data_IF_140170138781
#
_entry.id   IF_140170138781
#
_cell.length_a   1.000
_cell.length_b   1.000
_cell.length_c   1.000
_cell.angle_alpha   90.00
_cell.angle_beta   90.00
_cell.angle_gamma   90.00
#
_symmetry.space_group_name_H-M   'P 1'
#
loop_
_entity.id
_entity.type
_entity.pdbx_description
1 polymer ?
#
# COMPACT_ATOMS: atom_id res chain seq x y z
N UNK A 1 -5.04 -3.71 15.81
CA UNK A 1 -4.89 -5.11 14.94
C UNK A 1 -6.22 -4.94 14.08
N UNK A 2 -6.07 -4.56 12.76
CA UNK A 2 -6.88 -4.38 11.33
C UNK A 2 -6.50 -5.72 10.64
N UNK A 3 -8.00 -6.53 10.45
CA UNK A 3 -7.80 -7.63 9.41
C UNK A 3 -7.97 -6.91 7.98
N UNK A 4 -7.46 -7.47 6.94
CA UNK A 4 -7.54 -7.44 5.99
C UNK A 4 -9.40 -7.96 5.19
N UNK A 5 -9.59 -8.91 5.84
CA UNK A 5 -11.22 -8.54 5.93
C UNK A 5 -12.71 -8.03 6.46
N UNK A 6 -11.56 -6.51 6.91
CA UNK A 6 -12.25 -5.65 7.75
C UNK A 6 -12.45 -4.36 6.82
N UNK A 7 -11.86 -4.71 5.62
CA UNK A 7 -11.84 -3.58 4.44
C UNK A 7 -12.82 -4.19 3.78
N UNK A 8 -14.11 -3.08 3.90
CA UNK A 8 -14.87 -3.01 2.97
C UNK A 8 -14.94 -2.90 1.38
N UNK A 9 -14.63 -1.92 1.45
CA UNK A 9 -13.64 -1.44 -0.16
C UNK A 9 -13.61 -2.37 -0.67
N UNK A 10 -13.55 -2.29 -1.80
CA UNK A 10 -12.60 -3.93 -2.58
C UNK A 10 -11.67 -3.02 -3.46
N UNK A 11 -11.43 -1.65 -4.23
CA UNK A 11 -10.28 -1.14 -4.42
C UNK A 11 -9.57 -1.01 -3.30
N UNK A 12 -9.75 -0.47 -1.87
CA UNK A 12 -8.79 -0.30 -0.44
C UNK A 12 -8.01 -1.73 -0.72
N UNK A 13 -8.79 -2.09 -0.42
CA UNK A 13 -8.27 -3.96 -0.15
C UNK A 13 -7.20 -4.47 -0.92
N UNK A 14 -7.66 -3.83 -2.33
CA UNK A 14 -7.00 -4.88 -3.40
C UNK A 14 -5.33 -3.72 -3.01
N UNK A 15 -4.82 -2.45 -3.39
CA UNK A 15 -4.50 -1.61 -2.87
C UNK A 15 -3.42 -2.10 -1.81
N UNK A 16 -4.11 -1.85 -0.52
CA UNK A 16 -3.44 -2.38 0.64
C UNK A 16 -2.63 -3.85 0.35
N UNK A 17 -3.11 -4.98 0.09
CA UNK A 17 -2.83 -6.03 -0.39
C UNK A 17 -1.94 -5.96 -1.34
N UNK A 18 -1.70 -5.13 -2.37
CA UNK A 18 -0.10 -4.61 -3.32
C UNK A 18 1.02 -4.30 -2.29
N UNK A 19 0.34 -2.96 -1.79
CA UNK A 19 1.47 -2.46 -1.11
C UNK A 19 2.29 -2.90 0.01
N UNK A 20 1.10 -4.20 0.78
CA UNK A 20 1.66 -5.07 1.71
C UNK A 20 2.37 -5.98 0.88
N UNK A 21 2.09 -6.67 -0.29
CA UNK A 21 3.06 -7.34 -0.35
C UNK A 21 4.09 -7.18 -0.91
N UNK A 22 4.33 -5.67 -1.50
CA UNK A 22 5.64 -5.08 -2.44
C UNK A 22 6.79 -5.27 -0.74
N UNK A 23 5.77 -4.53 0.33
CA UNK A 23 6.98 -3.99 1.46
C UNK A 23 7.62 -5.48 2.00
N UNK A 24 6.84 -6.86 2.04
CA UNK A 24 6.83 -8.41 2.48
C UNK A 24 8.04 -8.99 1.12
N UNK A 25 8.22 -8.26 0.04
CA UNK A 25 8.63 -8.63 -1.11
C UNK A 25 7.65 -10.10 -1.33
N UNK A 26 6.74 -10.43 -1.14
CA UNK A 26 5.83 -11.21 -1.59
C UNK A 26 4.57 -10.41 -2.84
N UNK A 27 3.82 -11.99 -3.80
CA UNK A 27 3.26 -11.47 -4.82
C UNK A 27 1.53 -11.58 -3.50
N UNK A 28 0.88 -10.72 -4.31
CA UNK A 28 -0.47 -10.30 -3.90
C UNK A 28 -1.26 -11.47 -3.48
N UNK A 29 -1.13 -12.55 -4.56
CA UNK A 29 -1.72 -13.25 -4.55
C UNK A 29 -1.68 -14.47 -3.25
N UNK A 30 -0.41 -14.03 -2.57
CA UNK A 30 0.00 -15.31 -1.55
C UNK A 30 -0.54 -14.49 -0.10
N UNK A 31 -0.74 -13.43 -0.24
CA UNK A 31 -1.07 -12.71 1.13
C UNK A 31 -3.20 -12.87 1.64
N UNK A 32 -3.00 -14.20 2.70
CA UNK A 32 -3.94 -14.75 2.97
C UNK A 32 -4.96 -13.25 3.78
N UNK A 33 -6.60 -13.77 3.10
CA UNK A 33 -7.57 -12.53 3.97
C UNK A 33 -7.53 -12.66 5.50
N UNK A 34 -7.17 -13.60 6.31
CA UNK A 34 -6.94 -13.69 7.61
C UNK A 34 -5.45 -13.08 7.91
N UNK A 35 -4.74 -12.51 7.40
CA UNK A 35 -3.71 -11.86 7.54
C UNK A 35 -4.05 -10.59 8.71
N UNK A 36 -3.66 -10.77 9.63
CA UNK A 36 -3.51 -9.47 10.94
C UNK A 36 -2.53 -8.36 10.59
N UNK A 37 -2.82 -7.35 10.44
CA UNK A 37 -1.94 -5.85 10.18
C UNK A 37 -2.68 -5.14 11.72
N UNK A 38 -1.57 -4.56 12.22
CA UNK A 38 -1.01 -4.05 13.54
C UNK A 38 -1.95 -2.65 12.78
N UNK A 39 -2.56 -1.84 13.84
CA UNK A 39 -2.89 -0.76 13.60
C UNK A 39 -1.56 0.32 13.07
N UNK A 40 -0.69 0.43 13.92
CA UNK A 40 0.41 0.85 12.94
C UNK A 40 0.85 0.60 11.70
N UNK A 41 0.79 -0.91 11.33
CA UNK A 41 1.55 -1.38 9.76
C UNK A 41 0.03 -1.11 8.86
N UNK A 42 -0.96 -0.77 9.46
CA UNK A 42 -2.54 -0.45 8.37
C UNK A 42 -1.94 1.20 8.03
N UNK A 43 -1.78 1.99 9.15
CA UNK A 43 -1.87 3.25 8.58
C UNK A 43 -0.43 3.54 7.85
N UNK A 44 0.87 3.03 8.05
CA UNK A 44 1.79 3.13 7.68
C UNK A 44 1.52 2.71 5.82
N UNK A 45 0.67 1.51 5.79
CA UNK A 45 0.50 1.35 4.34
C UNK A 45 -0.93 2.12 3.96
N UNK A 46 -1.69 2.67 4.42
CA UNK A 46 -2.40 3.70 4.05
C UNK A 46 -1.45 5.26 3.33
N UNK A 47 -1.09 5.47 4.13
CA UNK A 47 0.19 6.92 4.25
C UNK A 47 0.86 6.37 2.74
N UNK A 48 1.45 5.20 2.59
CA UNK A 48 2.56 5.15 1.64
C UNK A 48 1.66 4.90 0.33
N UNK A 49 0.62 4.19 0.68
CA UNK A 49 -0.63 4.33 -0.64
C UNK A 49 -1.14 5.85 -1.43
N UNK A 50 -1.30 6.76 -0.01
CA UNK A 50 -1.48 7.77 -0.51
C UNK A 50 -0.80 8.81 -0.78
N UNK A 51 0.76 8.71 -0.83
CA UNK A 51 1.84 9.33 -1.14
C UNK A 51 2.18 8.33 -2.44
N UNK A 52 2.24 7.11 -3.02
CA UNK A 52 2.08 6.86 -4.22
C UNK A 52 1.26 7.62 -5.26
N UNK A 53 -0.26 7.82 -4.77
CA UNK A 53 -1.15 8.36 -5.52
C UNK A 53 -0.60 9.87 -5.47
N UNK A 54 -0.06 10.83 -4.73
CA UNK A 54 0.24 12.16 -4.53
C UNK A 54 1.67 11.91 -5.40
N UNK A 55 2.67 11.40 -5.48
CA UNK A 55 3.83 11.44 -5.85
C UNK A 55 4.20 10.81 -7.06
N UNK A 56 3.28 9.95 -7.73
CA UNK A 56 3.12 9.77 -9.01
C UNK A 56 3.08 11.03 -10.09
N UNK A 57 2.63 12.09 -9.53
CA UNK A 57 2.97 13.50 -10.07
C UNK A 57 4.27 14.24 -10.07
N UNK A 58 5.79 13.74 -9.09
CA UNK A 58 7.23 14.37 -8.45
C UNK A 58 7.93 13.85 -9.09
N UNK A 59 7.88 12.98 -10.14
CA UNK A 59 8.97 12.31 -11.04
C UNK A 59 9.96 13.11 -12.34
N UNK A 60 9.33 14.31 -12.58
CA UNK A 60 9.74 14.94 -13.24
C UNK A 60 10.52 16.36 -13.50
N UNK A 61 10.56 16.51 -12.22
CA UNK A 61 11.67 17.81 -11.50
C UNK A 61 13.27 17.22 -11.64
N UNK A 62 14.08 16.55 -11.73
CA UNK A 62 15.67 16.43 -11.97
C UNK A 62 16.63 16.21 -12.96
N UNK A 63 15.64 16.96 -13.99
CA UNK A 63 16.99 16.76 -15.03
C UNK A 63 16.74 18.40 -16.49
N UNK A 64 17.35 19.31 -16.13
CA UNK A 64 17.24 20.25 -16.34
C UNK A 64 18.44 21.69 -15.65
N UNK A 65 18.99 20.92 -15.20
CA UNK A 65 20.17 21.63 -14.71
C UNK A 65 21.73 21.50 -15.17
N UNK A 66 22.52 21.79 -16.96
CA UNK A 66 23.18 21.87 -17.62
C UNK A 66 23.15 23.06 -18.42
#
# INVERSE_FOLDING_TARGET
MVRIREIIDPDLKAKVIAKLAEWRGLTPGTVPEWFELDDADYVDLLQAIAEDERGGADELMDDDRM
#
